data_IF_826042424865
#
_entry.id   IF_826042424865
#
_cell.length_a   1.000
_cell.length_b   1.000
_cell.length_c   1.000
_cell.angle_alpha   90.00
_cell.angle_beta   90.00
_cell.angle_gamma   90.00
#
_symmetry.space_group_name_H-M   'P 1'
#
loop_
_entity.id
_entity.type
_entity.pdbx_description
1 polymer ?
#
# COMPACT_ATOMS: atom_id res chain seq x y z
N UNK A 1 -9.75 5.40 4.56
CA UNK A 1 -10.67 6.34 3.73
C UNK A 1 -10.95 6.10 2.17
N UNK A 2 -10.07 5.82 1.20
CA UNK A 2 -9.81 6.02 -0.19
C UNK A 2 -10.46 4.11 -0.57
N UNK A 3 -10.15 3.52 0.71
CA UNK A 3 -10.53 1.61 0.33
C UNK A 3 -12.07 1.66 1.13
N UNK A 4 -12.21 2.39 1.87
CA UNK A 4 -13.61 2.21 2.51
C UNK A 4 -14.77 2.97 1.49
N UNK A 5 -14.38 4.14 0.24
CA UNK A 5 -15.10 4.54 -0.70
C UNK A 5 -15.06 3.45 -1.69
N UNK A 6 -14.46 2.77 -2.14
CA UNK A 6 -14.04 1.58 -2.61
C UNK A 6 -15.31 0.36 -2.74
N UNK A 7 -15.11 0.01 -1.06
CA UNK A 7 -16.03 -0.57 -0.22
C UNK A 7 -17.24 -0.17 -0.27
N UNK A 8 -17.83 0.74 -0.21
CA UNK A 8 -18.81 1.32 -0.43
C UNK A 8 -19.64 1.17 -1.94
N UNK A 9 -18.75 1.88 -2.74
CA UNK A 9 -19.00 1.92 -4.35
C UNK A 9 -19.63 0.54 -4.44
N UNK A 10 -18.44 -0.86 -4.02
CA UNK A 10 -18.81 -2.13 -4.23
C UNK A 10 -19.85 -2.85 -3.93
N UNK A 11 -20.32 -2.18 -2.85
CA UNK A 11 -21.70 -2.97 -2.27
C UNK A 11 -22.57 -2.60 -2.37
N UNK A 12 -22.42 -0.53 -2.83
CA UNK A 12 -23.46 -0.13 -3.57
C UNK A 12 -24.34 -0.55 -5.22
N UNK A 13 -23.20 -1.27 -5.43
CA UNK A 13 -23.33 -1.23 -7.36
C UNK A 13 -22.81 -3.15 -7.62
N UNK A 14 -23.21 -3.60 -6.40
CA UNK A 14 -23.01 -5.02 -6.33
C UNK A 14 -23.39 -5.59 -7.89
N UNK A 15 -23.97 -5.23 -8.70
CA UNK A 15 -24.56 -5.59 -9.67
C UNK A 15 -23.58 -6.14 -10.71
N UNK A 16 -22.73 -4.85 -10.71
CA UNK A 16 -21.39 -4.90 -11.61
C UNK A 16 -20.50 -6.11 -11.12
N UNK A 17 -20.61 -6.52 -10.16
CA UNK A 17 -19.57 -7.67 -9.53
C UNK A 17 -20.21 -8.87 -9.77
N UNK A 18 -19.94 -9.68 -11.26
CA UNK A 18 -20.82 -10.77 -11.82
C UNK A 18 -20.37 -12.10 -11.46
N UNK A 19 -18.60 -11.95 -10.66
CA UNK A 19 -18.15 -12.91 -10.44
C UNK A 19 -18.03 -13.38 -9.15
N UNK A 20 -18.98 -14.10 -8.93
CA UNK A 20 -19.20 -14.91 -7.29
C UNK A 20 -18.27 -15.01 -6.52
N UNK A 21 -16.77 -15.13 -7.21
CA UNK A 21 -15.81 -15.52 -5.73
C UNK A 21 -14.74 -14.26 -5.75
N UNK A 22 -15.15 -12.96 -6.33
CA UNK A 22 -15.26 -11.65 -6.03
C UNK A 22 -15.97 -10.83 -5.14
N UNK A 23 -17.44 -11.58 -4.96
CA UNK A 23 -18.33 -11.15 -4.11
C UNK A 23 -18.14 -12.06 -2.68
N UNK A 24 -17.63 -13.12 -2.60
CA UNK A 24 -16.95 -13.37 -1.28
C UNK A 24 -15.81 -12.84 -1.12
N UNK A 25 -15.15 -12.62 -1.32
CA UNK A 25 -14.01 -11.58 -1.01
C UNK A 25 -14.17 -10.44 -0.19
N UNK A 26 -15.03 -9.77 -1.50
CA UNK A 26 -15.42 -8.60 -0.57
C UNK A 26 -16.74 -8.18 0.82
N UNK A 27 -16.74 -9.47 0.70
CA UNK A 27 -17.43 -10.15 2.14
C UNK A 27 -16.50 -10.30 3.49
N UNK A 28 -15.54 -10.63 3.08
CA UNK A 28 -14.32 -10.95 3.64
C UNK A 28 -13.38 -10.01 4.70
N UNK A 29 -13.60 -9.26 5.85
CA UNK A 29 -12.94 -8.42 6.85
C UNK A 29 -11.10 -8.63 6.75
N UNK A 30 -11.00 -9.97 6.53
CA UNK A 30 -9.22 -9.92 6.46
C UNK A 30 -9.25 -9.97 5.05
N UNK A 31 -9.63 -10.42 4.52
CA UNK A 31 -9.22 -10.02 3.00
C UNK A 31 -9.06 -8.10 2.72
N UNK A 32 -9.54 -7.77 3.32
CA UNK A 32 -9.64 -6.06 3.32
C UNK A 32 -8.56 -5.67 3.98
N UNK A 33 -8.25 -6.18 5.46
CA UNK A 33 -7.59 -5.77 6.01
C UNK A 33 -6.50 -5.72 5.63
N UNK A 34 -5.95 -7.42 4.71
CA UNK A 34 -4.85 -7.88 4.28
C UNK A 34 -4.53 -6.79 2.70
N UNK A 35 -5.67 -6.46 2.14
CA UNK A 35 -5.53 -5.22 0.76
C UNK A 35 -5.21 -4.02 1.91
N UNK A 36 -5.66 -3.63 2.87
CA UNK A 36 -5.57 -2.11 3.62
C UNK A 36 -3.65 -2.00 3.81
N UNK A 37 -3.24 -3.44 4.70
CA UNK A 37 -2.16 -3.44 5.42
C UNK A 37 -0.96 -3.39 3.97
N UNK A 38 -1.20 -4.34 3.26
CA UNK A 38 -0.77 -4.35 1.43
C UNK A 38 -0.11 -2.64 1.21
N UNK A 39 -1.97 -1.83 0.68
CA UNK A 39 -1.84 -0.75 -0.10
C UNK A 39 -1.27 0.33 1.02
N UNK A 40 -1.00 0.36 2.52
CA UNK A 40 -0.26 0.87 3.32
C UNK A 40 0.78 1.05 2.92
N UNK A 41 1.79 -0.37 2.63
CA UNK A 41 3.53 -0.28 2.52
C UNK A 41 3.93 0.29 0.70
N UNK A 42 2.26 -0.17 0.12
CA UNK A 42 2.69 0.03 -1.59
C UNK A 42 2.85 1.55 -1.52
N UNK A 43 1.85 2.38 -0.98
CA UNK A 43 1.97 3.75 -1.20
C UNK A 43 3.09 4.45 -1.55
N UNK A 44 3.73 4.67 -0.17
CA UNK A 44 4.87 5.13 0.15
C UNK A 44 5.84 4.97 -1.09
N UNK A 45 5.86 3.75 -1.30
CA UNK A 45 7.03 2.64 -2.07
C UNK A 45 6.98 3.74 -3.67
N UNK A 46 4.86 3.21 -4.10
CA UNK A 46 4.89 4.25 -5.41
C UNK A 46 5.81 5.61 -5.38
N UNK A 47 4.82 6.73 -4.29
CA UNK A 47 5.09 7.85 -4.09
C UNK A 47 6.55 8.45 -4.49
N UNK A 48 7.81 7.17 -3.87
CA UNK A 48 8.99 7.82 -3.96
C UNK A 48 9.49 7.27 -5.17
N UNK A 49 9.42 6.40 -5.97
CA UNK A 49 9.35 6.01 -7.26
C UNK A 49 9.31 7.10 -7.83
N UNK A 50 7.92 7.16 -7.99
CA UNK A 50 7.01 8.42 -9.10
C UNK A 50 8.14 9.86 -8.69
N UNK A 51 8.65 10.48 -7.56
CA UNK A 51 9.34 11.63 -7.39
C UNK A 51 10.85 11.19 -7.70
N UNK A 52 11.59 10.01 -7.50
CA UNK A 52 12.87 10.03 -7.84
C UNK A 52 12.81 9.61 -9.39
N UNK A 53 12.09 9.36 -10.09
CA UNK A 53 12.01 9.49 -11.52
C UNK A 53 11.65 10.38 -12.04
N UNK A 54 11.12 11.69 -11.47
CA UNK A 54 10.89 13.17 -11.53
C UNK A 54 12.18 13.99 -12.38
N UNK A 55 11.98 14.62 -13.80
CA UNK A 55 13.32 15.13 -13.84
C UNK A 55 13.70 16.04 -12.92
N UNK A 56 12.54 16.60 -12.63
CA UNK A 56 12.96 17.52 -11.68
C UNK A 56 12.85 17.31 -9.91
N UNK A 57 13.11 16.43 -9.73
CA UNK A 57 13.38 15.73 -8.35
C UNK A 57 14.81 16.34 -8.25
N UNK A 58 15.07 17.21 -6.73
CA UNK A 58 16.34 17.39 -6.31
C UNK A 58 17.19 16.49 -5.21
N UNK A 59 18.17 16.39 -4.63
CA UNK A 59 18.56 15.18 -4.27
C UNK A 59 18.30 15.78 -3.07
N UNK A 60 17.80 16.43 -2.27
CA UNK A 60 17.03 16.89 -1.24
C UNK A 60 15.29 15.86 -1.21
N UNK A 61 14.78 15.87 -2.51
CA UNK A 61 13.74 15.76 -2.49
C UNK A 61 13.89 13.66 -2.56
N UNK A 62 14.99 13.42 -2.90
CA UNK A 62 15.09 11.73 -3.11
C UNK A 62 15.25 11.67 -1.72
N UNK A 63 16.45 12.27 -1.07
CA UNK A 63 17.00 12.18 0.58
C UNK A 63 15.83 11.89 1.46
N UNK A 64 14.93 12.91 1.39
CA UNK A 64 13.61 12.63 2.09
C UNK A 64 12.33 11.32 1.48
N UNK A 65 12.86 10.74 0.69
CA UNK A 65 12.14 9.88 0.13
C UNK A 65 12.57 8.68 0.42
N UNK A 66 13.79 8.44 0.61
CA UNK A 66 14.55 7.16 1.04
C UNK A 66 14.44 7.60 2.78
N UNK A 67 13.88 8.63 3.48
CA UNK A 67 13.92 8.41 5.40
C UNK A 67 12.40 8.21 5.04
N UNK A 68 11.64 8.40 4.20
CA UNK A 68 10.25 8.00 4.36
C UNK A 68 10.42 6.66 4.37
N UNK A 69 11.06 5.85 3.32
CA UNK A 69 11.00 4.59 2.98
C UNK A 69 11.40 3.55 4.11
N UNK A 70 12.44 4.48 4.79
CA UNK A 70 13.25 3.52 5.83
C UNK A 70 12.24 3.35 7.18
N UNK A 71 11.41 4.61 7.40
CA UNK A 71 9.99 4.39 8.73
C UNK A 71 9.41 3.72 8.08
N UNK A 72 8.66 3.82 7.10
CA UNK A 72 7.91 2.89 6.10
C UNK A 72 8.25 1.07 6.51
N UNK A 73 9.85 0.75 6.10
CA UNK A 73 10.30 -0.37 6.27
C UNK A 73 9.87 -0.55 7.94
N UNK A 74 10.58 0.13 8.48
CA UNK A 74 10.68 0.22 10.22
C UNK A 74 9.43 -0.31 11.12
N UNK A 75 8.63 0.44 10.43
CA UNK A 75 7.04 -0.28 11.12
C UNK A 75 6.27 -1.23 10.38
N UNK A 76 7.31 -1.86 10.00
CA UNK A 76 6.83 -3.25 9.14
C UNK A 76 6.81 -4.49 10.64
N UNK A 77 6.04 -5.54 10.47
CA UNK A 77 5.86 -6.39 11.56
C UNK A 77 7.25 -7.19 11.99
N UNK A 78 7.42 -7.65 12.95
CA UNK A 78 9.27 -7.49 13.43
C UNK A 78 8.75 -9.01 12.69
N UNK A 79 7.86 -10.11 12.67
CA UNK A 79 7.84 -11.04 11.71
C UNK A 79 7.74 -11.27 10.37
N UNK A 80 8.40 -10.17 9.92
CA UNK A 80 8.34 -9.98 8.39
C UNK A 80 9.66 -10.26 8.06
N UNK A 81 9.81 -11.54 7.63
CA UNK A 81 11.74 -11.92 7.42
C UNK A 81 12.44 -11.13 6.23
N UNK A 82 11.99 -9.59 5.75
CA UNK A 82 12.97 -8.88 5.18
C UNK A 82 13.43 -7.27 5.48
N UNK A 83 12.23 -7.63 6.90
CA UNK A 83 12.39 -6.39 7.49
C UNK A 83 14.02 -5.87 7.94
N UNK A 84 14.58 -7.27 8.68
CA UNK A 84 16.13 -6.91 8.93
C UNK A 84 17.35 -6.60 7.34
N UNK A 85 17.00 -7.20 6.77
CA UNK A 85 17.46 -7.12 5.29
C UNK A 85 17.93 -6.21 4.73
N UNK A 86 16.26 -5.47 4.84
CA UNK A 86 16.11 -3.58 3.86
C UNK A 86 16.85 -2.63 5.17
N UNK A 87 16.92 -3.02 6.45
CA UNK A 87 17.05 -1.77 7.11
C UNK A 87 18.90 -1.63 7.51
N UNK A 88 19.46 -2.88 7.01
CA UNK A 88 20.98 -3.04 6.98
C UNK A 88 21.18 -2.69 6.01
N UNK A 89 21.90 -1.82 5.53
CA UNK A 89 22.65 -0.91 4.71
C UNK A 89 24.32 -0.53 5.24
#
# INVERSE_FOLDING_TARGET
>A
MIADSILCILLEHNSIITNSNIYLLIQDNEFFMKYHYICSIWIPIKECINIVEAKSASLTDCFMQIIKLAIAIFCLPSSNPFKASAIQI
#
